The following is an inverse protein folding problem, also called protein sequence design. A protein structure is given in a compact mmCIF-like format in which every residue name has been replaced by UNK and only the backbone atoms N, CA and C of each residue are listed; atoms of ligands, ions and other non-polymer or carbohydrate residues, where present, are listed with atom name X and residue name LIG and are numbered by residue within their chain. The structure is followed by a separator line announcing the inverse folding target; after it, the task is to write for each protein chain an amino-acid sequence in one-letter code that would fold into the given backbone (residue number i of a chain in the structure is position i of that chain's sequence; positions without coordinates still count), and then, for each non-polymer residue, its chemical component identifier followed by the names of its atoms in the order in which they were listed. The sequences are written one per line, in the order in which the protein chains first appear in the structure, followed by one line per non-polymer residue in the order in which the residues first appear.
data_IF_635027551075
#
_entry.id   IF_635027551075
#
_cell.length_a   1.000
_cell.length_b   1.000
_cell.length_c   1.000
_cell.angle_alpha   90.00
_cell.angle_beta   90.00
_cell.angle_gamma   90.00
#
_symmetry.space_group_name_H-M   'P 1'
#
loop_
_entity.id
_entity.type
_entity.pdbx_description
1 polymer ?
#
# COMPACT_ATOMS: atom_id res chain seq x y z
N UNK A 1 -18.51 -49.99 5.40
CA UNK A 1 -18.66 -48.32 5.42
C UNK A 1 -17.91 -47.91 4.17
N UNK A 2 -18.64 -47.01 3.30
CA UNK A 2 -18.03 -46.70 1.75
C UNK A 2 -17.42 -45.76 1.95
N UNK A 3 -15.83 -46.44 2.28
CA UNK A 3 -14.43 -45.20 2.51
C UNK A 3 -14.44 -43.91 1.40
N UNK A 4 -14.95 -44.27 -0.03
CA UNK A 4 -14.70 -43.88 -1.30
C UNK A 4 -15.30 -42.16 -1.03
N UNK A 5 -16.59 -42.33 -0.36
CA UNK A 5 -17.18 -40.97 -0.20
C UNK A 5 -16.62 -40.03 0.89
N UNK A 6 -16.00 -41.08 1.88
CA UNK A 6 -15.40 -40.13 3.20
C UNK A 6 -14.33 -39.77 2.87
N UNK A 7 -13.51 -39.84 1.62
CA UNK A 7 -12.36 -39.45 0.94
C UNK A 7 -12.43 -38.38 0.11
N UNK A 8 -13.92 -38.05 -0.63
CA UNK A 8 -14.36 -37.68 -1.83
C UNK A 8 -14.93 -36.27 -1.10
N UNK A 9 -15.62 -36.63 0.09
CA UNK A 9 -16.12 -35.38 0.82
C UNK A 9 -14.62 -34.43 1.66
N UNK A 10 -13.75 -34.97 2.30
CA UNK A 10 -12.45 -34.65 2.60
C UNK A 10 -11.51 -33.73 1.50
N UNK A 11 -11.49 -34.35 0.54
CA UNK A 11 -10.94 -33.87 -0.59
C UNK A 11 -12.09 -32.49 -1.23
N UNK A 12 -12.84 -32.24 -1.16
CA UNK A 12 -13.67 -31.23 -1.81
C UNK A 12 -13.87 -30.35 -0.63
N UNK A 13 -13.92 -30.33 0.77
CA UNK A 13 -13.23 -29.54 1.63
C UNK A 13 -12.15 -29.33 2.05
N UNK A 14 -10.52 -29.75 1.59
CA UNK A 14 -9.49 -29.14 1.32
C UNK A 14 -9.25 -28.58 -0.12
N UNK A 15 -10.20 -28.57 -1.29
CA UNK A 15 -10.19 -28.19 -1.92
C UNK A 15 -11.29 -26.23 -1.80
N UNK A 16 -12.08 -26.46 -1.32
CA UNK A 16 -13.00 -25.34 -0.23
C UNK A 16 -12.15 -24.56 0.16
N UNK A 17 -11.40 -25.04 1.29
CA UNK A 17 -10.44 -24.26 2.06
C UNK A 17 -9.29 -23.53 1.32
N UNK A 18 -9.14 -24.34 0.48
CA UNK A 18 -8.07 -23.07 -0.33
C UNK A 18 -8.29 -22.13 -0.93
N UNK A 19 -9.38 -22.16 -1.40
CA UNK A 19 -10.19 -21.30 -2.05
C UNK A 19 -10.72 -19.63 -0.92
N UNK A 20 -10.62 -19.71 -0.12
CA UNK A 20 -11.28 -19.06 0.69
C UNK A 20 -10.38 -17.79 1.52
N UNK A 21 -9.19 -17.56 0.51
CA UNK A 21 -8.38 -16.04 0.99
C UNK A 21 -8.30 -15.02 -0.34
N UNK A 22 -9.34 -14.30 -0.59
CA UNK A 22 -9.31 -13.24 -1.53
C UNK A 22 -9.76 -11.78 -0.75
N UNK A 23 -9.50 -11.28 0.43
CA UNK A 23 -9.36 -10.38 0.92
C UNK A 23 -9.40 -8.87 0.41
N UNK A 24 -10.21 -8.19 -0.96
CA UNK A 24 -10.06 -7.35 -1.43
C UNK A 24 -11.50 -6.15 -0.66
N UNK A 25 -11.33 -5.11 -0.77
CA UNK A 25 -12.00 -3.91 -0.51
C UNK A 25 -12.12 -3.20 -1.29
N UNK A 26 -13.08 -3.24 -2.52
CA UNK A 26 -12.51 -2.08 -3.73
C UNK A 26 -14.24 -1.03 -3.46
N UNK A 27 -14.09 0.16 -3.32
CA UNK A 27 -14.61 1.34 -2.81
C UNK A 27 -14.69 2.33 -4.20
N UNK A 28 -16.08 2.51 -5.07
CA UNK A 28 -15.93 3.70 -5.83
C UNK A 28 -17.14 4.59 -5.60
N UNK A 29 -16.86 5.63 -5.53
CA UNK A 29 -18.13 6.73 -5.47
C UNK A 29 -18.31 8.10 -6.17
N UNK A 30 -19.13 8.07 -6.90
CA UNK A 30 -19.11 9.14 -7.94
C UNK A 30 -20.39 10.45 -6.86
N UNK A 31 -19.96 11.15 -6.80
CA UNK A 31 -20.62 12.68 -5.86
C UNK A 31 -20.35 13.87 -6.39
N UNK A 32 -21.41 14.80 -6.50
CA UNK A 32 -21.90 16.01 -6.57
C UNK A 32 -21.93 16.70 -5.36
N UNK A 33 -20.64 16.88 -4.58
CA UNK A 33 -20.44 17.30 -3.59
C UNK A 33 -19.84 16.73 -2.51
N UNK A 34 -19.74 16.83 -0.85
CA UNK A 34 -18.68 16.33 -0.26
C UNK A 34 -18.63 15.10 -0.25
N UNK A 35 -17.42 14.24 -0.22
CA UNK A 35 -17.30 12.73 0.25
C UNK A 35 -15.66 12.37 0.93
N UNK A 36 -16.11 11.96 1.56
CA UNK A 36 -15.27 10.99 2.44
C UNK A 36 -14.77 9.89 2.73
N UNK A 37 -13.30 9.11 2.11
CA UNK A 37 -13.10 8.10 2.04
C UNK A 37 -11.72 7.85 2.67
N UNK A 38 -12.04 7.01 3.89
CA UNK A 38 -11.15 6.66 5.01
C UNK A 38 -10.90 4.81 5.06
N UNK A 39 -9.64 4.90 5.40
CA UNK A 39 -9.18 3.21 5.68
C UNK A 39 -7.44 2.95 5.64
N UNK A 40 -7.25 2.11 6.75
CA UNK A 40 -5.99 1.67 7.09
C UNK A 40 -6.44 -0.04 7.44
N UNK A 41 -4.99 -0.51 7.16
CA UNK A 41 -4.84 -1.60 8.19
C UNK A 41 -3.37 -1.96 8.28
N UNK A 42 -3.45 -2.97 8.95
CA UNK A 42 -2.03 -3.18 9.98
C UNK A 42 -2.08 -4.80 9.81
N UNK A 43 -0.78 -5.24 9.25
CA UNK A 43 -0.73 -6.86 9.23
C UNK A 43 0.61 -6.80 9.39
N UNK A 44 1.15 -8.16 10.03
CA UNK A 44 2.46 -8.77 9.98
C UNK A 44 3.90 -7.66 9.36
N UNK A 45 4.14 -6.75 9.85
CA UNK A 45 5.16 -5.75 9.87
C UNK A 45 4.88 -4.87 8.78
N UNK A 46 3.81 -4.79 8.57
CA UNK A 46 3.03 -4.26 7.61
C UNK A 46 2.36 -3.25 7.80
N UNK A 47 2.04 -1.31 7.17
CA UNK A 47 0.84 -0.28 7.86
C UNK A 47 0.40 0.25 6.74
N UNK A 48 -0.52 0.93 6.71
CA UNK A 48 -1.14 1.57 5.86
C UNK A 48 -2.21 2.20 6.35
N UNK A 49 -2.39 3.94 6.09
CA UNK A 49 -3.15 4.44 5.87
C UNK A 49 -3.89 5.37 4.98
N UNK A 50 -4.97 5.61 4.51
CA UNK A 50 -5.44 6.79 3.94
C UNK A 50 -6.89 7.52 4.18
N UNK A 51 -6.49 8.46 3.80
CA UNK A 51 -8.01 9.43 3.56
C UNK A 51 -8.05 10.18 2.78
N UNK A 52 -9.08 10.57 2.49
CA UNK A 52 -8.95 10.88 0.85
C UNK A 52 -10.36 12.15 0.67
N UNK A 53 -10.22 13.02 0.73
CA UNK A 53 -11.85 13.95 0.26
C UNK A 53 -11.96 14.87 -0.42
N UNK A 54 -13.02 15.16 -0.99
CA UNK A 54 -13.49 15.73 -1.81
C UNK A 54 -14.82 16.95 -1.22
N UNK A 55 -14.78 18.29 -1.75
CA UNK A 55 -15.86 19.20 -1.48
C UNK A 55 -17.39 19.29 -2.95
N UNK A 56 -16.99 18.94 -3.96
CA UNK A 56 -16.96 18.93 -5.20
C UNK A 56 -17.33 17.77 -5.96
N UNK A 57 -17.79 17.67 -7.38
CA UNK A 57 -18.24 16.82 -8.16
C UNK A 57 -17.11 16.05 -8.35
N UNK A 58 -16.74 14.87 -8.11
CA UNK A 58 -15.88 14.23 -7.78
C UNK A 58 -15.95 12.28 -8.35
N UNK A 59 -15.23 11.42 -8.94
CA UNK A 59 -14.77 10.26 -8.93
C UNK A 59 -13.89 9.78 -7.88
N UNK A 60 -13.83 9.20 -6.60
CA UNK A 60 -13.17 8.15 -6.32
C UNK A 60 -13.46 7.10 -6.39
N UNK A 61 -12.20 6.21 -6.92
CA UNK A 61 -11.98 5.03 -6.70
C UNK A 61 -11.01 4.71 -5.53
N UNK A 62 -10.43 3.44 -4.67
CA UNK A 62 -10.10 3.01 -4.20
C UNK A 62 -10.25 1.45 -4.06
N UNK A 63 -8.93 0.61 -4.74
CA UNK A 63 -9.02 -0.62 -4.62
C UNK A 63 -8.09 -1.45 -3.14
N UNK A 64 -8.11 -1.91 -2.21
CA UNK A 64 -7.21 -2.15 -1.69
C UNK A 64 -7.63 -4.07 -1.42
N UNK A 65 -6.10 -4.47 -1.81
CA UNK A 65 -5.73 -5.76 -1.37
C UNK A 65 -4.93 -6.80 -0.71
N UNK A 66 -5.33 -7.58 -0.08
CA UNK A 66 -4.59 -7.74 1.10
C UNK A 66 -4.07 -9.69 0.94
N UNK A 67 -4.02 -10.02 -0.63
CA UNK A 67 -3.44 -11.33 -0.72
C UNK A 67 -2.18 -11.00 -1.07
N UNK A 68 -1.33 -11.67 -0.40
CA UNK A 68 0.53 -11.45 -0.96
C UNK A 68 0.53 -10.09 -0.30
N UNK A 69 1.37 -9.23 -0.85
CA UNK A 69 2.18 -8.11 -0.31
C UNK A 69 0.84 -6.88 -0.94
N UNK A 70 0.33 -6.33 0.42
CA UNK A 70 -0.62 -5.59 0.30
C UNK A 70 -0.75 -4.30 -0.70
N UNK A 71 -1.91 -4.19 -1.44
CA UNK A 71 -1.41 -3.54 -2.66
C UNK A 71 -2.81 -2.52 -2.87
N UNK A 72 -2.47 -1.27 -2.51
CA UNK A 72 -3.47 0.08 -2.51
C UNK A 72 -3.09 1.20 -3.52
N UNK A 73 -4.77 0.78 -4.42
CA UNK A 73 -4.80 2.16 -5.49
C UNK A 73 -5.43 2.61 -5.07
N UNK A 74 -5.24 4.13 -5.08
CA UNK A 74 -6.16 5.19 -5.06
C UNK A 74 -6.30 5.46 -6.66
N UNK A 75 -7.54 6.05 -6.66
CA UNK A 75 -7.68 6.98 -8.21
C UNK A 75 -8.32 8.29 -7.59
N UNK A 76 -8.58 9.31 -8.12
CA UNK A 76 -9.46 10.69 -7.63
C UNK A 76 -9.26 11.46 -9.20
N UNK A 77 -10.61 11.74 -9.35
CA UNK A 77 -10.66 12.67 -10.73
C UNK A 77 -11.92 13.84 -10.22
N UNK A 78 -11.92 15.03 -9.80
CA UNK A 78 -12.52 15.69 -9.48
C UNK A 78 -12.25 17.75 -9.69
N UNK A 79 -13.11 18.21 -9.93
CA UNK A 79 -13.61 19.56 -10.01
C UNK A 79 -12.69 20.42 -9.26
N UNK A 80 -13.37 19.92 -8.23
CA UNK A 80 -13.22 21.23 -6.69
C UNK A 80 -11.87 20.72 -6.12
N UNK A 81 -12.24 21.32 -4.86
CA UNK A 81 -10.96 20.80 -3.42
C UNK A 81 -10.68 19.33 -3.92
N UNK A 82 -9.83 18.74 -3.55
CA UNK A 82 -9.32 17.28 -3.48
C UNK A 82 -8.46 17.45 -2.74
N UNK A 83 -8.63 16.52 -1.20
CA UNK A 83 -7.75 16.26 -0.46
C UNK A 83 -7.13 14.90 0.18
N UNK A 84 -5.38 14.44 -0.26
CA UNK A 84 -5.26 13.00 0.39
C UNK A 84 -4.02 13.42 0.94
N UNK A 85 -3.89 11.91 2.62
CA UNK A 85 -3.53 11.99 2.36
C UNK A 85 -3.22 10.23 2.34
N UNK A 86 -1.62 9.76 2.61
CA UNK A 86 -1.62 8.33 2.47
C UNK A 86 -0.34 7.98 2.56
N UNK A 87 -0.28 6.84 3.84
CA UNK A 87 0.73 6.33 4.55
C UNK A 87 0.94 5.12 4.29
N UNK A 88 2.10 4.96 3.97
CA UNK A 88 2.57 3.20 3.63
C UNK A 88 3.95 2.84 4.55
N UNK A 89 3.99 1.82 5.36
CA UNK A 89 4.75 1.64 6.22
C UNK A 89 5.51 -0.31 6.03
N UNK A 90 6.52 -0.35 6.17
CA UNK A 90 6.83 -1.54 6.13
C UNK A 90 7.88 -2.08 6.97
N UNK A 91 7.99 -3.12 7.98
CA UNK A 91 9.18 -2.81 9.13
C UNK A 91 9.47 -4.68 9.17
N UNK A 92 10.69 -4.27 8.58
CA UNK A 92 11.51 -6.53 8.62
C UNK A 92 12.37 -6.40 9.75
N UNK A 93 11.47 -7.25 10.51
CA UNK A 93 12.03 -7.77 11.67
C UNK A 93 12.43 -8.80 11.44
N UNK A 94 14.07 -9.02 11.09
CA UNK A 94 14.16 -10.48 11.45
C UNK A 94 13.76 -11.51 12.12
N UNK A 95 13.31 -12.54 11.18
CA UNK A 95 12.72 -14.00 12.09
C UNK A 95 13.69 -14.92 12.96
N UNK A 96 13.60 -14.25 14.33
CA UNK A 96 13.76 -15.18 15.31
C UNK A 96 13.57 -16.09 15.66
N UNK A 97 14.08 -17.33 15.28
CA UNK A 97 13.88 -18.73 15.04
C UNK A 97 14.53 -19.30 16.31
N UNK A 98 14.22 -18.57 17.99
CA UNK A 98 14.92 -19.08 18.79
C UNK A 98 14.29 -19.87 19.32
N UNK A 99 14.38 -20.94 19.01
CA UNK A 99 14.52 -22.50 19.56
C UNK A 99 15.65 -24.12 19.73
N UNK A 100 16.02 -23.53 18.37
CA UNK A 100 16.97 -25.04 17.70
C UNK A 100 18.36 -24.06 17.38
N UNK A 101 19.27 -23.41 17.60
CA UNK A 101 20.53 -23.70 17.58
C UNK A 101 21.73 -23.04 18.65
N UNK A 102 22.30 -23.72 19.44
CA UNK A 102 23.44 -22.90 19.91
C UNK A 102 24.87 -22.84 19.14
N UNK A 103 24.69 -23.11 17.77
CA UNK A 103 25.59 -23.29 16.57
C UNK A 103 25.51 -22.27 15.09
N UNK A 104 24.12 -21.95 15.66
CA UNK A 104 24.02 -20.88 13.97
C UNK A 104 24.73 -19.71 14.16
N UNK A 105 25.94 -19.18 13.45
CA UNK A 105 26.12 -17.62 13.42
C UNK A 105 25.69 -16.91 13.29
N UNK A 106 25.67 -15.67 14.04
CA UNK A 106 24.91 -14.47 14.14
C UNK A 106 24.85 -14.22 12.46
N UNK A 107 23.94 -14.48 12.05
CA UNK A 107 23.02 -13.93 10.79
C UNK A 107 23.24 -12.49 11.33
N UNK A 108 23.63 -11.35 10.31
CA UNK A 108 23.62 -10.05 10.11
C UNK A 108 21.93 -9.99 10.47
N UNK A 109 21.72 -9.27 11.48
CA UNK A 109 19.98 -8.89 12.01
C UNK A 109 19.69 -7.55 11.68
N UNK A 110 19.75 -7.17 10.03
CA UNK A 110 19.87 -5.91 9.26
C UNK A 110 18.08 -5.57 9.98
N UNK A 111 17.85 -4.86 10.69
CA UNK A 111 16.46 -4.08 10.88
C UNK A 111 16.11 -3.34 9.66
N UNK A 112 15.35 -3.14 8.89
CA UNK A 112 14.96 -2.41 8.04
C UNK A 112 13.30 -1.70 8.03
N UNK A 113 13.42 -0.53 8.18
CA UNK A 113 12.28 0.06 8.40
C UNK A 113 11.89 0.89 7.21
N UNK A 114 11.12 0.82 6.42
CA UNK A 114 10.71 1.90 4.77
C UNK A 114 8.83 2.40 4.97
N UNK A 115 9.30 3.83 5.10
CA UNK A 115 8.34 4.78 5.46
C UNK A 115 8.22 5.19 3.68
N UNK A 116 6.74 5.34 3.17
CA UNK A 116 6.24 6.57 2.48
C UNK A 116 4.97 7.32 2.60
N UNK A 117 5.00 8.29 2.54
CA UNK A 117 3.77 9.44 3.42
C UNK A 117 3.75 10.14 2.08
N UNK A 118 2.56 10.43 1.44
CA UNK A 118 2.46 11.38 0.42
C UNK A 118 0.95 12.13 0.44
N UNK A 119 0.75 13.23 0.87
CA UNK A 119 -0.34 14.01 0.61
C UNK A 119 -0.18 15.47 0.16
N UNK A 120 -1.27 16.01 -0.12
CA UNK A 120 -1.63 16.95 -1.28
C UNK A 120 -3.16 17.43 -0.90
N UNK A 121 -3.37 18.92 -0.85
CA UNK A 121 -4.10 19.59 -0.88
C UNK A 121 -4.27 19.98 -2.37
N UNK A 122 -5.66 19.48 -3.68
CA UNK A 122 -5.63 20.06 -4.72
C UNK A 122 -7.03 20.96 -5.06
N UNK A 123 -6.89 22.33 -5.86
CA UNK A 123 -8.19 22.59 -6.24
C UNK A 123 -9.28 22.14 -7.20
N UNK A 124 -8.45 21.04 -8.70
CA UNK A 124 -8.94 20.58 -9.16
C UNK A 124 -7.66 19.94 -10.15
N UNK A 125 -8.02 18.53 -10.28
CA UNK A 125 -7.16 17.57 -11.65
C UNK A 125 -7.73 15.60 -10.65
N UNK A 126 -6.28 15.83 -11.22
CA UNK A 126 -6.45 14.06 -11.00
C UNK A 126 -5.25 13.25 -10.50
N UNK A 127 -5.35 12.54 -9.74
CA UNK A 127 -4.42 11.43 -8.83
C UNK A 127 -4.51 9.94 -8.71
N UNK A 128 -3.70 9.86 -9.14
CA UNK A 128 -3.32 7.99 -8.66
C UNK A 128 -2.40 7.74 -8.39
N UNK A 129 -2.58 7.14 -7.02
CA UNK A 129 -1.17 6.32 -6.21
C UNK A 129 -2.01 4.28 -6.35
N UNK A 130 -0.62 4.50 -6.57
CA UNK A 130 -0.17 2.66 -6.14
C UNK A 130 0.39 2.33 -5.06
N UNK A 131 0.54 2.19 -4.03
CA UNK A 131 1.19 1.51 -2.67
C UNK A 131 1.18 0.00 -2.84
N UNK A 132 2.66 -0.42 -2.81
CA UNK A 132 2.67 -1.79 -2.50
C UNK A 132 3.21 -2.14 -1.36
N UNK A 133 2.68 -2.84 -0.42
CA UNK A 133 3.98 -3.34 0.73
C UNK A 133 3.91 -4.62 0.62
N UNK A 134 5.04 -5.29 1.05
CA UNK A 134 5.42 -6.77 1.03
C UNK A 134 6.57 -7.17 1.33
N UNK A 135 7.01 -8.40 1.70
CA UNK A 135 8.40 -8.91 2.50
C UNK A 135 9.26 -8.44 0.92
N UNK A 136 9.92 -8.84 0.02
CA UNK A 136 10.35 -8.25 -1.31
C UNK A 136 10.51 -6.47 -1.18
N UNK A 137 9.82 -6.00 -0.23
CA UNK A 137 9.80 -4.44 -0.64
C UNK A 137 8.74 -3.71 -0.43
N UNK A 138 8.68 -1.97 -0.60
CA UNK A 138 8.08 -0.84 -0.49
C UNK A 138 8.04 -0.38 -1.68
N UNK A 139 6.94 -0.77 -2.49
CA UNK A 139 7.18 -0.04 -4.06
C UNK A 139 5.57 1.24 -3.59
N UNK A 140 5.84 2.17 -4.93
CA UNK A 140 4.97 3.10 -4.61
C UNK A 140 5.33 4.04 -6.01
N UNK A 141 4.01 4.24 -7.14
CA UNK A 141 3.69 5.39 -8.03
C UNK A 141 2.68 6.22 -7.61
N UNK A 142 2.79 7.21 -7.69
CA UNK A 142 1.91 8.70 -7.85
C UNK A 142 2.19 9.53 -9.03
N UNK A 143 1.13 9.68 -9.53
CA UNK A 143 0.78 10.06 -10.93
C UNK A 143 -0.25 11.25 -10.57
N UNK A 144 0.43 12.71 -10.33
CA UNK A 144 -0.54 13.59 -9.91
C UNK A 144 -0.75 14.68 -11.03
N UNK A 145 -1.86 15.21 -11.91
CA UNK A 145 -2.23 16.42 -12.72
C UNK A 145 -3.06 17.26 -12.11
N UNK A 146 -3.08 18.47 -11.85
CA UNK A 146 -3.50 19.69 -11.71
C UNK A 146 -3.09 20.66 -11.09
N UNK A 147 -4.03 21.41 -10.44
CA UNK A 147 -3.52 22.92 -9.20
C UNK A 147 -3.56 21.99 -8.08
N UNK A 148 -2.84 22.36 -7.36
CA UNK A 148 -2.73 22.35 -5.96
C UNK A 148 -1.19 22.39 -5.23
N UNK A 149 -0.72 21.26 -4.24
CA UNK A 149 -0.12 21.48 -3.66
C UNK A 149 0.02 20.09 -3.00
N UNK A 150 1.39 19.57 -3.11
CA UNK A 150 1.87 18.06 -2.53
C UNK A 150 3.46 18.18 -2.26
N UNK A 151 3.32 16.66 -1.28
CA UNK A 151 4.35 16.46 -0.15
C UNK A 151 4.22 14.71 -0.61
N UNK A 152 5.53 14.57 -0.91
CA UNK A 152 5.85 13.57 -1.46
C UNK A 152 7.22 13.22 -0.37
N UNK A 153 7.35 11.95 0.50
CA UNK A 153 7.95 11.89 1.07
C UNK A 153 8.09 10.08 1.43
N UNK A 154 9.86 9.84 1.79
CA UNK A 154 9.77 8.34 1.94
C UNK A 154 11.59 8.55 2.17
N UNK A 155 11.43 7.16 3.34
CA UNK A 155 11.97 7.59 4.64
C UNK A 155 12.59 5.41 4.43
N UNK A 156 13.94 5.48 4.17
CA UNK A 156 14.13 4.07 4.95
C UNK A 156 15.29 4.35 5.83
N UNK A 157 14.88 3.22 6.84
CA UNK A 157 16.49 3.43 7.85
C UNK A 157 16.93 1.44 8.01
N UNK A 158 18.02 1.45 8.16
CA UNK A 158 18.75 0.70 7.95
C UNK A 158 19.70 0.33 9.40
N UNK A 159 20.20 -0.51 10.31
CA UNK A 159 21.18 -0.29 11.38
C UNK A 159 22.19 1.10 11.27
N UNK A 160 22.64 0.93 10.30
CA UNK A 160 23.94 2.10 10.21
C UNK A 160 23.44 3.35 8.89
N UNK A 161 22.39 2.95 8.13
CA UNK A 161 22.24 4.37 7.22
C UNK A 161 20.66 4.59 7.68
N UNK A 162 20.30 5.98 6.94
CA UNK A 162 19.15 6.38 6.77
C UNK A 162 19.13 7.30 5.63
N UNK A 163 18.40 7.40 4.88
CA UNK A 163 17.88 7.57 3.68
C UNK A 163 16.81 8.78 3.48
N UNK A 164 16.75 10.11 3.42
CA UNK A 164 15.17 10.32 3.23
C UNK A 164 15.02 11.19 1.94
N UNK A 165 13.96 11.08 1.16
CA UNK A 165 13.60 12.03 0.22
C UNK A 165 12.54 12.92 0.48
N UNK A 166 12.18 14.10 0.03
CA UNK A 166 11.25 14.63 0.26
C UNK A 166 10.78 15.60 -1.29
N UNK A 167 10.11 15.60 -1.69
CA UNK A 167 9.62 16.01 -3.20
C UNK A 167 8.21 17.17 -2.94
N UNK A 168 8.40 17.79 -2.87
CA UNK A 168 6.99 19.35 -2.51
C UNK A 168 7.13 20.17 -4.09
N UNK A 169 5.80 19.90 -4.59
CA UNK A 169 5.57 20.78 -5.94
C UNK A 169 4.12 21.40 -5.18
N UNK A 170 4.00 23.01 -6.15
CA UNK A 170 2.49 23.44 -5.79
C UNK A 170 2.54 24.26 -7.37
N UNK A 171 1.15 24.88 -7.22
CA UNK A 171 0.44 25.78 -8.41
C UNK A 171 0.38 24.52 -9.48
N UNK A 172 -0.02 24.82 -11.08
CA UNK A 172 -0.37 23.93 -11.96
C UNK A 172 0.97 23.11 -12.20
N UNK A 173 0.56 21.38 -12.02
CA UNK A 173 1.77 20.50 -11.68
C UNK A 173 1.48 19.58 -12.43
N UNK A 174 2.44 18.68 -13.13
CA UNK A 174 2.19 17.40 -13.60
C UNK A 174 3.31 16.71 -13.04
N UNK A 175 3.07 15.32 -12.51
CA UNK A 175 4.08 15.22 -10.98
C UNK A 175 3.74 13.29 -11.35
N UNK A 176 5.30 12.60 -11.75
CA UNK A 176 5.38 11.30 -12.06
C UNK A 176 6.44 10.81 -10.71
N UNK A 177 6.33 10.27 -9.63
CA UNK A 177 7.37 9.77 -8.47
C UNK A 177 6.75 7.90 -8.59
N UNK A 178 8.19 7.40 -8.76
CA UNK A 178 8.21 6.09 -8.62
C UNK A 178 9.09 5.90 -7.88
N UNK A 179 8.91 5.06 -6.43
CA UNK A 179 9.77 4.93 -5.51
C UNK A 179 10.11 3.50 -5.41
N UNK A 180 11.28 2.91 -5.15
CA UNK A 180 11.05 1.31 -5.02
C UNK A 180 12.52 1.03 -3.99
N UNK A 181 11.54 0.34 -2.64
CA UNK A 181 12.59 0.62 -1.58
C UNK A 181 12.61 -1.42 -1.42
N UNK A 182 14.04 -1.45 -1.27
CA UNK A 182 14.11 -3.07 -0.45
C UNK A 182 14.34 -3.96 -1.54
N UNK A 183 15.09 -3.87 -2.20
CA UNK A 183 15.25 -4.49 -3.41
C UNK A 183 14.49 -4.88 -5.22
N UNK A 184 13.26 -4.41 -4.30
CA UNK A 184 12.35 -4.71 -5.71
C UNK A 184 12.68 -3.74 -7.30
N UNK A 185 12.24 -4.24 -8.29
CA UNK A 185 12.65 -4.31 -9.90
C UNK A 185 11.42 -3.08 -9.68
N UNK A 186 11.02 -2.14 -10.33
CA UNK A 186 9.50 -1.46 -11.01
C UNK A 186 9.33 -1.62 -12.29
N UNK A 187 8.47 -2.78 -12.37
CA UNK A 187 7.88 -3.30 -13.69
C UNK A 187 7.32 -2.67 -14.21
N UNK A 188 6.43 -1.34 -14.05
CA UNK A 188 5.71 -0.75 -14.47
C UNK A 188 3.81 -0.61 -14.65
N UNK A 189 3.84 -1.26 -13.30
CA UNK A 189 1.94 -1.44 -13.27
C UNK A 189 1.56 -0.29 -13.62
#
# INVERSE_FOLDING_TARGET
MNWYYVIAGAICLFIGWQFSQADMISTSISCDGAALLSGSFIWLNQSYSQHLFTDDRAVLSRDLRFTGPALSTIRVNGSGAIGYDEYAGNYRIPDVSSFLCSFMGVKNEERRSEELASSGLMQNGQIISTKQVGEEGTRSRTLINGTGQMSLSTETRSNNTTENSRTYAAGPMQVSEVVALGGGEYDGW
#
